data_IF_960515726086
#
_entry.id   IF_960515726086
#
_cell.length_a   1.000
_cell.length_b   1.000
_cell.length_c   1.000
_cell.angle_alpha   90.00
_cell.angle_beta   90.00
_cell.angle_gamma   90.00
#
_symmetry.space_group_name_H-M   'P 1'
#
loop_
_entity.id
_entity.type
_entity.pdbx_description
1 polymer ?
#
# COMPACT_ATOMS: atom_id res chain seq x y z
N UNK A 1 3.19 10.83 -1.21
CA UNK A 1 2.88 8.84 -1.23
C UNK A 1 3.75 8.26 -0.35
N UNK A 2 3.09 7.37 0.04
CA UNK A 2 3.97 6.02 1.09
C UNK A 2 4.14 5.11 0.80
N UNK A 3 4.59 4.23 0.20
CA UNK A 3 4.76 3.19 -0.45
C UNK A 3 5.21 1.84 0.28
N UNK A 4 4.41 1.50 1.27
CA UNK A 4 5.26 0.13 2.03
C UNK A 4 5.39 -0.76 1.13
N UNK A 5 4.86 -1.24 0.07
CA UNK A 5 5.37 -2.03 -0.55
C UNK A 5 6.60 -2.22 -1.57
N UNK A 6 7.22 -0.64 -1.53
CA UNK A 6 8.02 -0.28 -2.20
C UNK A 6 9.58 -0.46 -0.88
N UNK A 7 10.91 -0.66 -1.59
CA UNK A 7 11.74 -0.67 -1.29
C UNK A 7 13.15 0.49 -1.39
N UNK A 8 11.99 2.37 -2.18
CA UNK A 8 12.93 3.00 -2.10
C UNK A 8 12.22 4.18 -1.74
N UNK A 9 12.96 5.25 -1.01
CA UNK A 9 12.17 6.56 -0.69
C UNK A 9 12.62 7.52 -2.24
N UNK A 10 12.03 8.17 -2.66
CA UNK A 10 11.78 9.06 -4.07
C UNK A 10 11.41 10.18 -3.98
N UNK A 11 12.08 12.01 -4.90
CA UNK A 11 11.40 12.99 -5.15
C UNK A 11 11.76 13.48 -6.35
N UNK A 12 10.78 14.01 -7.02
CA UNK A 12 11.01 14.84 -7.93
C UNK A 12 12.24 16.21 -8.26
N UNK A 13 13.08 15.51 -8.85
CA UNK A 13 14.37 16.81 -9.06
C UNK A 13 14.85 17.69 -10.66
N UNK A 14 14.92 18.59 -9.65
CA UNK A 14 15.77 19.75 -11.27
C UNK A 14 16.87 19.11 -12.01
N UNK A 15 17.52 19.23 -13.15
CA UNK A 15 16.14 19.60 -14.43
C UNK A 15 15.23 17.95 -14.24
N UNK A 16 14.18 18.24 -14.57
CA UNK A 16 13.35 16.97 -14.65
C UNK A 16 12.81 16.86 -16.42
N UNK A 17 12.73 15.56 -17.03
CA UNK A 17 12.56 15.47 -18.37
C UNK A 17 11.20 15.18 -18.29
N UNK A 18 10.60 14.14 -18.01
CA UNK A 18 9.26 13.79 -18.15
C UNK A 18 8.49 13.90 -16.23
N UNK A 19 7.65 14.54 -16.11
CA UNK A 19 7.17 14.96 -14.20
C UNK A 19 5.77 15.06 -14.59
N UNK A 20 5.23 14.67 -13.78
CA UNK A 20 3.65 15.23 -13.53
C UNK A 20 3.99 16.51 -12.82
N UNK A 21 2.66 17.35 -12.57
CA UNK A 21 2.47 18.56 -11.80
C UNK A 21 2.59 17.98 -10.08
N UNK A 22 3.40 18.61 -9.55
CA UNK A 22 3.45 18.42 -8.05
C UNK A 22 2.99 19.51 -7.31
N UNK A 23 2.27 19.39 -6.48
CA UNK A 23 1.95 20.70 -5.30
C UNK A 23 2.92 21.29 -4.71
N UNK A 24 4.01 20.77 -4.72
CA UNK A 24 5.33 21.89 -4.02
C UNK A 24 6.33 21.74 -5.05
N UNK A 25 7.33 22.64 -5.08
CA UNK A 25 8.57 22.73 -6.47
C UNK A 25 9.44 21.61 -6.12
N UNK A 26 9.66 21.33 -7.49
CA UNK A 26 10.90 20.07 -7.90
C UNK A 26 12.07 20.62 -6.91
N UNK A 27 12.88 19.56 -6.24
CA UNK A 27 13.72 19.14 -5.61
C UNK A 27 14.90 19.36 -6.39
N UNK A 28 15.90 21.15 -5.76
CA UNK A 28 17.29 21.45 -6.64
C UNK A 28 18.30 20.72 -5.85
N UNK A 29 18.54 19.72 -6.34
CA UNK A 29 19.68 18.91 -5.94
C UNK A 29 21.31 19.41 -5.97
N UNK A 30 21.46 20.44 -6.86
CA UNK A 30 22.15 21.27 -7.23
C UNK A 30 22.22 22.55 -5.54
N UNK A 31 21.21 22.95 -5.33
CA UNK A 31 21.17 24.11 -4.40
C UNK A 31 21.35 23.44 -2.89
N UNK A 32 21.68 22.05 -2.80
CA UNK A 32 21.87 21.58 -1.41
C UNK A 32 23.57 20.47 -1.46
N UNK A 33 23.90 21.24 -0.21
CA UNK A 33 24.89 20.98 0.19
C UNK A 33 25.52 20.10 0.79
N UNK A 34 24.24 19.11 1.11
CA UNK A 34 24.52 18.05 1.50
C UNK A 34 24.24 16.63 0.45
N UNK A 35 23.83 17.02 -0.69
CA UNK A 35 23.67 16.11 -1.58
C UNK A 35 24.74 15.69 -2.27
N UNK A 36 24.45 14.03 -2.31
CA UNK A 36 25.93 13.10 -2.89
C UNK A 36 24.79 12.46 -3.85
N UNK A 37 25.63 12.22 -5.26
CA UNK A 37 25.24 10.62 -5.82
C UNK A 37 25.67 9.37 -5.36
N UNK A 38 25.08 8.43 -5.05
CA UNK A 38 25.53 7.54 -5.08
C UNK A 38 26.67 6.47 -5.87
N UNK A 39 27.71 6.48 -5.17
CA UNK A 39 28.57 5.75 -5.90
C UNK A 39 28.73 4.01 -6.52
N UNK A 40 29.10 4.08 -7.75
CA UNK A 40 28.84 2.64 -8.28
C UNK A 40 29.87 1.42 -7.77
N UNK A 41 30.42 1.52 -7.51
CA UNK A 41 31.19 0.66 -5.98
C UNK A 41 30.29 0.57 -4.93
N UNK A 42 29.20 0.96 -4.45
CA UNK A 42 28.42 1.08 -3.34
C UNK A 42 27.51 -0.59 -3.44
N UNK A 43 27.93 -1.17 -2.27
CA UNK A 43 27.16 -2.26 -2.51
C UNK A 43 25.71 -2.57 -2.59
N UNK A 44 24.69 -1.51 -2.66
CA UNK A 44 23.26 -1.14 -3.27
C UNK A 44 23.73 -1.58 -4.50
N UNK A 45 24.61 -1.05 -5.48
CA UNK A 45 24.76 -1.41 -6.54
C UNK A 45 25.74 -1.84 -7.42
N UNK A 46 26.69 -2.22 -6.56
CA UNK A 46 27.73 -3.24 -7.01
C UNK A 46 27.24 -4.97 -6.98
N UNK A 47 26.39 -5.00 -5.93
CA UNK A 47 26.31 -5.98 -5.08
C UNK A 47 25.08 -6.89 -5.79
N UNK A 48 24.75 -6.75 -7.20
CA UNK A 48 23.82 -7.62 -7.70
C UNK A 48 22.17 -7.58 -7.15
N UNK A 49 22.23 -6.14 -6.76
CA UNK A 49 20.61 -6.01 -6.44
C UNK A 49 19.64 -6.00 -7.65
N UNK A 50 18.56 -6.24 -7.72
CA UNK A 50 17.71 -5.81 -8.74
C UNK A 50 16.90 -4.58 -9.00
N UNK A 51 17.10 -3.61 -8.10
CA UNK A 51 16.73 -2.74 -8.04
C UNK A 51 17.51 -1.32 -8.34
N UNK A 52 18.77 -1.91 -8.01
CA UNK A 52 19.95 -0.57 -8.06
C UNK A 52 21.10 -1.14 -9.36
N UNK A 53 21.83 -0.68 -10.19
CA UNK A 53 22.48 -1.08 -11.19
C UNK A 53 23.46 0.05 -11.83
N UNK A 54 24.56 -0.10 -11.85
CA UNK A 54 25.49 1.08 -12.45
C UNK A 54 25.57 1.03 -13.88
N UNK A 55 24.65 2.14 -14.32
CA UNK A 55 24.61 2.82 -16.01
C UNK A 55 25.34 3.53 -16.39
N UNK A 56 26.30 3.32 -17.19
CA UNK A 56 26.97 5.20 -17.35
C UNK A 56 27.85 5.63 -16.49
N UNK A 57 28.28 4.62 -15.39
CA UNK A 57 29.01 5.21 -14.31
C UNK A 57 28.05 6.07 -13.20
N UNK A 58 26.68 5.86 -13.76
CA UNK A 58 26.01 6.13 -12.64
C UNK A 58 25.24 5.31 -11.93
N UNK A 59 25.06 5.12 -10.02
CA UNK A 59 24.24 3.70 -9.49
C UNK A 59 22.69 4.24 -9.85
N UNK A 60 22.39 3.64 -10.60
CA UNK A 60 20.90 3.81 -11.16
C UNK A 60 20.00 3.10 -10.55
N UNK A 61 18.40 3.38 -10.07
CA UNK A 61 17.62 2.89 -9.47
C UNK A 61 16.38 2.25 -10.67
N UNK A 62 15.98 1.35 -10.69
CA UNK A 62 14.58 1.09 -11.21
C UNK A 62 13.93 0.16 -10.57
N UNK A 63 12.46 0.71 -10.30
CA UNK A 63 11.40 0.02 -9.51
C UNK A 63 10.16 -0.08 -10.77
N UNK A 64 9.66 -1.48 -10.23
CA UNK A 64 8.64 -1.78 -10.74
C UNK A 64 7.54 -2.21 -10.00
N UNK A 65 6.32 -1.79 -10.81
CA UNK A 65 4.81 -1.51 -9.74
C UNK A 65 4.18 -2.46 -10.41
N UNK A 66 3.04 -2.90 -9.61
CA UNK A 66 2.36 -4.07 -10.14
C UNK A 66 1.12 -3.49 -11.45
N UNK A 67 1.11 -2.24 -11.12
CA UNK A 67 0.50 -1.22 -12.54
C UNK A 67 0.38 -1.48 -13.70
N UNK A 68 1.99 -2.17 -13.18
CA UNK A 68 3.03 -2.12 -15.02
C UNK A 68 3.66 -0.68 -15.05
N UNK A 69 3.38 0.14 -14.22
CA UNK A 69 4.25 1.40 -14.19
C UNK A 69 5.49 1.37 -14.13
N UNK A 70 6.44 2.15 -14.22
CA UNK A 70 8.37 1.80 -13.97
C UNK A 70 8.70 3.45 -13.53
N UNK A 71 9.41 3.45 -12.63
CA UNK A 71 9.86 4.56 -11.99
C UNK A 71 11.71 4.31 -12.16
N UNK A 72 12.45 5.15 -12.43
CA UNK A 72 13.66 5.06 -12.71
C UNK A 72 14.13 6.46 -12.50
N UNK A 73 15.55 6.65 -11.81
CA UNK A 73 16.57 7.36 -11.50
C UNK A 73 17.91 7.00 -11.02
N UNK A 74 18.74 8.61 -10.49
CA UNK A 74 19.63 8.45 -9.93
C UNK A 74 19.76 8.28 -8.45
N UNK A 75 20.50 7.15 -7.67
CA UNK A 75 20.22 6.77 -6.34
C UNK A 75 21.05 7.66 -6.06
N UNK A 76 20.73 8.13 -4.78
CA UNK A 76 21.39 9.31 -4.26
C UNK A 76 21.62 9.94 -2.92
N UNK A 77 22.32 10.10 -2.02
CA UNK A 77 22.51 10.36 -0.98
C UNK A 77 21.47 12.21 -0.18
N UNK A 78 21.14 12.21 0.82
CA UNK A 78 20.89 13.51 1.53
C UNK A 78 20.54 13.16 2.81
N UNK A 79 20.49 14.34 3.34
CA UNK A 79 20.04 14.92 4.76
C UNK A 79 18.52 15.17 4.94
N UNK A 80 17.81 14.40 5.60
CA UNK A 80 16.27 14.09 6.14
C UNK A 80 15.99 14.73 7.18
N UNK A 81 14.95 15.70 7.28
CA UNK A 81 14.76 16.16 8.88
C UNK A 81 13.28 15.62 9.36
N UNK A 82 13.13 15.22 10.12
CA UNK A 82 11.85 14.26 10.50
C UNK A 82 11.57 15.36 12.09
N UNK A 83 10.28 15.65 11.90
CA UNK A 83 10.10 16.42 12.79
C UNK A 83 9.18 15.70 14.13
N UNK A 84 9.74 15.88 15.21
CA UNK A 84 8.79 15.08 16.69
C UNK A 84 7.57 15.95 16.66
N UNK A 85 6.38 15.11 16.61
CA UNK A 85 4.95 15.44 17.06
C UNK A 85 5.10 15.71 18.50
N UNK A 86 5.70 15.11 19.64
CA UNK A 86 5.59 15.31 20.74
C UNK A 86 6.31 16.51 21.43
N UNK A 87 6.49 17.27 20.56
CA UNK A 87 7.34 18.72 20.75
C UNK A 87 9.17 18.63 21.62
N UNK A 88 9.43 17.72 21.19
CA UNK A 88 11.04 17.64 21.20
C UNK A 88 11.91 18.23 19.77
N UNK A 89 12.88 17.89 19.96
CA UNK A 89 14.14 18.25 18.76
C UNK A 89 13.83 17.70 17.73
N UNK A 90 13.61 18.14 16.17
CA UNK A 90 13.82 17.52 15.38
C UNK A 90 14.88 16.70 14.91
N UNK A 91 14.77 15.33 14.49
CA UNK A 91 15.83 14.53 13.92
C UNK A 91 16.06 14.35 12.93
N UNK A 92 18.03 14.55 12.49
CA UNK A 92 18.11 14.91 10.89
C UNK A 92 18.85 13.76 11.03
N UNK A 93 18.96 12.45 9.81
CA UNK A 93 19.59 11.99 9.16
C UNK A 93 20.61 11.98 8.20
N UNK A 94 21.70 12.26 8.06
CA UNK A 94 22.58 12.85 7.48
C UNK A 94 23.18 11.81 6.20
N UNK A 95 22.65 10.59 5.76
CA UNK A 95 23.12 9.71 4.77
C UNK A 95 21.98 9.16 4.10
N UNK A 96 20.42 9.44 3.85
CA UNK A 96 19.50 8.73 3.44
C UNK A 96 19.61 8.77 2.10
N UNK A 97 19.76 7.56 1.46
CA UNK A 97 19.56 7.25 0.56
C UNK A 97 18.42 7.08 0.03
N UNK A 98 17.70 8.05 -0.81
CA UNK A 98 16.90 8.28 -1.92
C UNK A 98 16.80 8.37 -3.62
N UNK A 99 15.80 8.06 -4.00
CA UNK A 99 15.61 8.41 -5.56
C UNK A 99 15.29 9.80 -5.75
N UNK A 100 15.93 9.96 -7.19
CA UNK A 100 15.20 11.42 -8.01
C UNK A 100 14.80 11.37 -8.88
N UNK A 101 13.24 10.81 -8.66
CA UNK A 101 12.51 10.09 -9.64
C UNK A 101 11.29 11.12 -10.07
N UNK A 102 10.40 11.19 -11.28
CA UNK A 102 9.90 11.81 -12.08
C UNK A 102 8.25 11.67 -12.13
N UNK A 103 7.71 10.49 -10.72
CA UNK A 103 6.16 10.54 -10.71
C UNK A 103 5.32 10.02 -9.13
N UNK A 104 4.57 10.68 -9.01
CA UNK A 104 4.05 10.65 -7.76
C UNK A 104 3.16 11.51 -6.78
N UNK A 105 1.74 11.04 -6.60
CA UNK A 105 0.98 11.70 -5.66
C UNK A 105 0.67 11.68 -3.95
N UNK A 106 0.37 12.93 -3.23
CA UNK A 106 0.04 13.04 -2.10
C UNK A 106 0.41 12.67 -0.30
N UNK A 107 -0.12 13.36 0.54
CA UNK A 107 0.82 13.36 1.81
C UNK A 107 0.31 12.81 3.06
N UNK A 108 0.57 11.69 3.45
CA UNK A 108 -0.05 10.97 4.42
C UNK A 108 0.80 11.28 5.91
N UNK A 109 0.04 11.02 6.92
CA UNK A 109 0.29 11.02 8.36
C UNK A 109 1.19 9.71 8.81
N UNK A 110 2.96 10.14 8.92
CA UNK A 110 3.65 8.85 9.25
C UNK A 110 4.38 9.51 10.55
N UNK A 111 4.44 8.37 11.39
CA UNK A 111 4.97 8.74 12.47
C UNK A 111 6.20 7.40 12.49
N UNK A 112 7.26 7.45 13.37
CA UNK A 112 8.31 6.57 13.94
C UNK A 112 8.72 6.63 14.62
N UNK A 113 8.96 5.39 15.33
CA UNK A 113 9.33 5.01 17.08
C UNK A 113 8.90 5.33 17.90
N UNK A 114 9.43 6.26 18.67
CA UNK A 114 8.73 6.36 19.94
C UNK A 114 7.75 7.83 19.95
N UNK A 115 7.81 7.80 18.46
CA UNK A 115 6.08 8.82 18.19
C UNK A 115 4.94 8.23 18.12
N UNK A 116 4.88 6.78 17.82
CA UNK A 116 3.77 5.85 17.21
C UNK A 116 3.09 5.88 18.86
N UNK A 117 1.77 6.70 18.94
CA UNK A 117 0.85 6.49 20.03
C UNK A 117 0.53 4.51 20.36
N UNK A 118 0.76 4.84 21.80
CA UNK A 118 0.62 3.16 22.15
C UNK A 118 -0.66 3.12 21.69
N UNK A 119 -1.00 1.84 20.91
CA UNK A 119 -1.71 1.21 20.70
C UNK A 119 -3.35 1.27 21.27
N UNK A 120 -4.36 1.90 21.82
CA UNK A 120 -5.44 1.28 22.85
C UNK A 120 -6.43 0.38 22.28
N UNK A 121 -6.42 -0.74 22.96
CA UNK A 121 -7.19 -1.81 22.74
C UNK A 121 -6.79 -2.82 22.40
N UNK A 122 -7.75 -3.79 21.86
CA UNK A 122 -7.53 -4.87 20.95
C UNK A 122 -6.30 -4.80 19.69
N UNK A 123 -5.57 -5.24 20.06
CA UNK A 123 -4.01 -4.97 19.04
C UNK A 123 -3.92 -6.31 18.47
N UNK A 124 -4.64 -6.20 17.07
CA UNK A 124 -3.85 -7.58 16.44
C UNK A 124 -2.92 -7.71 15.81
N UNK A 125 -2.14 -8.68 15.88
CA UNK A 125 -0.36 -8.93 15.92
C UNK A 125 -0.56 -10.19 14.63
N UNK A 126 -0.14 -9.59 13.72
CA UNK A 126 0.58 -10.96 12.51
C UNK A 126 2.13 -11.23 12.13
N UNK A 127 2.64 -12.18 12.29
CA UNK A 127 4.14 -12.03 11.57
C UNK A 127 4.43 -11.52 10.29
N UNK A 128 5.16 -11.16 9.87
CA UNK A 128 5.93 -10.74 8.31
C UNK A 128 7.22 -11.65 8.26
N UNK A 129 7.46 -12.00 6.99
CA UNK A 129 8.58 -12.13 6.80
C UNK A 129 9.26 -11.25 5.52
N UNK A 130 10.35 -11.20 5.11
CA UNK A 130 10.94 -10.88 3.69
C UNK A 130 11.75 -11.75 2.83
N UNK A 131 10.67 -12.20 2.07
CA UNK A 131 10.73 -13.60 0.77
C UNK A 131 12.10 -13.03 0.19
N UNK A 132 12.97 -13.98 -0.39
CA UNK A 132 14.17 -13.97 -1.30
C UNK A 132 13.69 -13.27 -2.36
N UNK A 133 14.40 -12.08 -2.52
CA UNK A 133 14.48 -11.31 -4.24
C UNK A 133 12.87 -10.23 -3.84
N UNK A 134 12.29 -10.26 -2.65
CA UNK A 134 11.58 -8.83 -2.56
C UNK A 134 11.87 -8.10 -2.00
N UNK A 135 11.34 -7.08 -1.57
CA UNK A 135 11.41 -6.16 -0.82
C UNK A 135 10.32 -5.60 0.26
N UNK A 136 9.33 -6.14 -0.17
CA UNK A 136 7.36 -5.71 0.68
C UNK A 136 7.75 -7.20 2.29
N UNK A 137 7.18 -6.87 3.13
CA UNK A 137 6.47 -7.66 4.26
C UNK A 137 5.68 -8.65 3.43
N UNK A 138 5.96 -10.08 3.52
CA UNK A 138 4.70 -10.48 3.01
C UNK A 138 4.25 -10.93 4.48
N UNK A 139 2.83 -11.64 4.44
CA UNK A 139 1.81 -12.05 5.60
C UNK A 139 1.52 -13.08 4.70
N UNK A 140 1.10 -13.95 6.50
CA UNK A 140 0.24 -15.12 5.70
C UNK A 140 -1.19 -15.25 5.90
N UNK A 141 -1.87 -14.48 4.63
CA UNK A 141 -3.04 -14.68 5.37
C UNK A 141 -4.12 -16.08 4.65
N UNK A 142 -4.50 -16.69 5.57
CA UNK A 142 -5.20 -17.57 6.06
C UNK A 142 -6.42 -17.85 5.24
N UNK A 143 -7.23 -17.20 5.24
CA UNK A 143 -8.50 -16.96 4.53
C UNK A 143 -9.27 -15.41 4.43
N UNK A 144 -10.52 -15.39 3.74
CA UNK A 144 -11.71 -14.01 3.87
C UNK A 144 -12.61 -14.43 4.46
N UNK A 145 -13.35 -13.77 5.15
CA UNK A 145 -14.42 -13.70 5.38
C UNK A 145 -15.60 -12.23 4.55
N UNK A 146 -16.70 -12.53 4.08
CA UNK A 146 -17.56 -11.47 3.91
C UNK A 146 -18.80 -12.01 5.04
N UNK A 147 -19.13 -11.14 5.68
CA UNK A 147 -19.50 -10.57 6.79
C UNK A 147 -19.00 -11.78 7.60
N UNK A 148 -20.01 -12.48 8.08
CA UNK A 148 -19.48 -13.59 9.42
C UNK A 148 -19.27 -15.03 8.68
N UNK A 149 -19.68 -14.52 7.11
CA UNK A 149 -19.46 -16.29 6.03
C UNK A 149 -18.10 -16.03 5.91
N UNK A 150 -17.23 -17.00 6.08
CA UNK A 150 -15.78 -17.47 6.12
C UNK A 150 -16.24 -18.48 4.67
N UNK A 151 -14.81 -18.16 3.59
CA UNK A 151 -14.89 -18.63 2.31
C UNK A 151 -14.20 -20.08 2.57
N UNK A 152 -13.38 -20.48 3.37
CA UNK A 152 -13.03 -21.74 3.46
C UNK A 152 -11.77 -22.10 2.30
N UNK A 153 -11.36 -21.25 1.83
CA UNK A 153 -10.22 -21.47 1.06
C UNK A 153 -9.26 -22.82 1.07
N UNK A 154 -8.58 -23.42 0.68
CA UNK A 154 -7.54 -24.41 0.74
C UNK A 154 -6.58 -23.71 1.59
N UNK A 155 -6.28 -24.37 2.52
CA UNK A 155 -4.53 -23.89 3.65
C UNK A 155 -4.04 -23.42 2.56
N UNK A 156 -2.94 -21.85 2.31
CA UNK A 156 -2.09 -22.01 1.22
C UNK A 156 -2.31 -21.44 -0.02
N UNK A 157 -3.60 -21.55 -0.09
CA UNK A 157 -4.66 -20.36 -1.28
C UNK A 157 -3.43 -19.31 -1.21
N UNK A 158 -3.38 -18.17 -0.42
CA UNK A 158 -2.85 -17.61 -0.31
C UNK A 158 -1.25 -17.51 -0.27
N UNK A 159 -0.19 -18.86 0.14
CA UNK A 159 1.08 -18.51 0.45
C UNK A 159 2.10 -18.59 -1.26
N UNK A 160 3.18 -17.62 -1.06
CA UNK A 160 4.08 -17.44 -2.27
C UNK A 160 4.43 -18.86 -2.77
N UNK A 161 4.46 -18.89 -4.23
CA UNK A 161 4.86 -20.12 -4.77
C UNK A 161 6.90 -19.98 -4.94
N UNK A 162 7.15 -21.46 -4.71
CA UNK A 162 8.28 -21.40 -4.58
C UNK A 162 9.14 -21.13 -5.52
N UNK A 163 8.47 -21.17 -7.12
CA UNK A 163 8.95 -20.41 -7.95
C UNK A 163 9.11 -19.43 -8.35
N UNK A 164 8.41 -18.39 -7.40
CA UNK A 164 8.31 -17.16 -7.74
C UNK A 164 6.47 -16.91 -8.79
N UNK A 165 6.47 -17.95 -9.01
CA UNK A 165 5.06 -17.74 -9.89
C UNK A 165 3.93 -16.40 -9.29
N UNK A 166 3.44 -17.01 -8.61
CA UNK A 166 2.48 -16.05 -7.13
C UNK A 166 3.83 -15.48 -5.79
N UNK A 167 3.35 -14.36 -5.33
CA UNK A 167 3.78 -13.49 -4.64
C UNK A 167 3.58 -13.16 -3.40
N UNK A 168 2.07 -14.21 -2.98
CA UNK A 168 1.91 -14.57 -1.45
C UNK A 168 0.42 -12.92 -1.37
N UNK A 169 0.93 -12.72 0.09
CA UNK A 169 -0.74 -11.54 0.49
C UNK A 169 0.83 -10.13 1.30
N UNK A 170 0.31 -9.01 0.89
CA UNK A 170 0.84 -8.20 1.50
C UNK A 170 0.57 -6.83 1.50
N UNK A 171 0.76 -6.01 2.06
CA UNK A 171 0.01 -4.54 2.42
C UNK A 171 0.61 -3.37 2.15
N UNK A 172 -0.32 -2.85 0.90
CA UNK A 172 0.75 -1.97 0.31
C UNK A 172 -0.10 -0.24 0.09
N UNK A 173 -0.04 0.62 1.14
CA UNK A 173 -0.33 2.06 0.81
C UNK A 173 0.11 2.80 -0.44
N UNK A 174 1.14 2.29 -1.18
CA UNK A 174 1.30 2.59 -2.65
C UNK A 174 0.16 2.20 -3.64
N UNK A 175 -0.64 1.03 -3.37
CA UNK A 175 -1.53 0.00 -3.91
C UNK A 175 -2.93 0.95 -4.07
N UNK A 176 -3.66 1.79 -4.48
CA UNK A 176 -4.69 2.94 -4.47
C UNK A 176 -6.03 1.63 -3.63
N UNK A 177 -5.98 0.73 -4.56
CA UNK A 177 -6.99 -0.40 -4.62
C UNK A 177 -6.68 -1.37 -3.87
N UNK A 178 -7.09 -2.53 -3.17
CA UNK A 178 -6.80 -4.10 -2.84
C UNK A 178 -7.24 -4.60 -4.23
N UNK A 179 -6.32 -5.76 -3.93
CA UNK A 179 -5.87 -6.55 -5.84
C UNK A 179 -5.87 -7.76 -4.88
N UNK A 180 -6.41 -8.81 -4.92
CA UNK A 180 -6.76 -10.32 -4.90
C UNK A 180 -6.54 -10.73 -6.14
N UNK A 181 -5.31 -12.20 -6.05
CA UNK A 181 -4.47 -12.69 -7.15
C UNK A 181 -5.52 -14.00 -7.54
N UNK A 182 -5.49 -13.97 -8.93
CA UNK A 182 -6.77 -14.76 -9.90
C UNK A 182 -5.83 -16.22 -9.63
N UNK A 183 -4.51 -15.91 -9.95
CA UNK A 183 -3.53 -17.18 -9.99
C UNK A 183 -3.29 -17.79 -8.15
N UNK A 184 -4.05 -17.41 -7.74
CA UNK A 184 -3.58 -18.17 -6.48
C UNK A 184 -3.73 -19.79 -6.54
N UNK A 185 -3.06 -20.32 -5.07
CA UNK A 185 -3.07 -21.84 -5.16
C UNK A 185 -4.22 -22.52 -5.22
N UNK A 186 -4.24 -23.34 -5.85
CA UNK A 186 -5.28 -24.18 -5.92
C UNK A 186 -6.80 -24.34 -6.47
N UNK A 187 -7.17 -22.56 -6.45
CA UNK A 187 -8.43 -22.04 -6.69
C UNK A 187 -8.20 -21.02 -7.09
N UNK A 188 -9.01 -19.94 -7.91
CA UNK A 188 -9.26 -18.27 -8.18
C UNK A 188 -9.83 -17.63 -6.79
N UNK A 189 -9.27 -17.10 -5.74
CA UNK A 189 -9.31 -16.81 -4.94
C UNK A 189 -10.63 -15.59 -5.03
N UNK A 190 -9.83 -14.43 -6.02
CA UNK A 190 -10.66 -13.40 -6.35
C UNK A 190 -12.14 -13.75 -7.05
N UNK A 191 -12.00 -15.03 -8.11
CA UNK A 191 -13.46 -14.95 -8.54
C UNK A 191 -14.35 -15.64 -7.46
N UNK A 192 -14.28 -16.49 -6.60
CA UNK A 192 -14.75 -16.93 -5.30
C UNK A 192 -14.90 -16.06 -4.62
N UNK A 193 -14.19 -14.92 -4.22
CA UNK A 193 -14.81 -13.79 -3.30
C UNK A 193 -16.13 -13.06 -4.19
N UNK A 194 -15.86 -12.76 -5.47
CA UNK A 194 -16.83 -11.75 -6.43
C UNK A 194 -17.98 -12.52 -5.87
N UNK A 195 -17.97 -13.54 -6.30
CA UNK A 195 -18.97 -14.63 -6.24
C UNK A 195 -19.68 -14.38 -5.30
N UNK A 196 -19.58 -14.55 -4.10
CA UNK A 196 -19.87 -14.39 -2.50
C UNK A 196 -20.71 -12.81 -2.07
N UNK A 197 -19.57 -11.99 -3.22
CA UNK A 197 -19.97 -10.67 -2.99
C UNK A 197 -21.00 -10.50 -3.29
N UNK A 198 -21.59 -11.05 -5.25
CA UNK A 198 -22.35 -10.89 -6.03
C UNK A 198 -23.26 -11.42 -4.97
N UNK A 199 -23.81 -12.31 -4.39
CA UNK A 199 -24.62 -13.56 -3.95
C UNK A 199 -25.48 -12.45 -3.12
N UNK A 200 -24.20 -11.93 -2.12
CA UNK A 200 -24.64 -10.76 -1.51
C UNK A 200 -25.91 -9.77 -1.43
N UNK A 201 -25.33 -9.01 -2.68
CA UNK A 201 -26.30 -7.50 -3.61
C UNK A 201 -27.03 -8.53 -4.22
N UNK A 202 -27.07 -9.46 -4.73
CA UNK A 202 -28.39 -9.82 -6.26
C UNK A 202 -29.49 -10.24 -4.79
N UNK A 203 -29.35 -10.72 -3.92
CA UNK A 203 -29.92 -11.09 -2.57
C UNK A 203 -30.93 -9.97 -2.19
N UNK A 204 -30.69 -8.47 -2.28
CA UNK A 204 -31.21 -7.00 -2.46
C UNK A 204 -31.59 -6.69 -3.22
N UNK A 205 -31.67 -7.22 -4.66
CA UNK A 205 -32.57 -7.19 -5.67
C UNK A 205 -32.06 -5.57 -6.15
N UNK A 206 -30.44 -5.52 -6.03
CA UNK A 206 -29.68 -3.91 -6.69
C UNK A 206 -29.50 -4.16 -8.14
N UNK A 207 -30.00 -3.34 -8.88
CA UNK A 207 -29.74 -3.09 -10.71
C UNK A 207 -28.05 -2.86 -10.54
N UNK A 208 -27.56 -3.85 -10.72
CA UNK A 208 -25.98 -4.08 -11.62
C UNK A 208 -25.66 -3.16 -12.64
N UNK A 209 -24.67 -2.57 -12.63
CA UNK A 209 -24.17 -1.49 -14.06
C UNK A 209 -23.47 -2.57 -14.91
N UNK A 210 -23.76 -2.53 -15.82
CA UNK A 210 -23.00 -3.28 -17.06
C UNK A 210 -21.44 -3.11 -17.14
N UNK A 211 -21.22 -2.06 -17.14
CA UNK A 211 -19.73 -1.46 -17.80
C UNK A 211 -19.97 -0.09 -16.22
N UNK A 212 -18.85 0.19 -15.48
CA UNK A 212 -18.24 0.95 -14.84
C UNK A 212 -16.75 1.27 -15.30
N UNK A 213 -16.89 2.31 -16.13
CA UNK A 213 -14.88 2.95 -16.61
C UNK A 213 -14.61 3.83 -15.43
N UNK A 214 -14.86 3.67 -13.95
CA UNK A 214 -14.94 3.91 -13.09
C UNK A 214 -13.33 3.96 -12.58
N UNK A 215 -12.65 5.32 -13.26
CA UNK A 215 -11.08 5.22 -12.74
C UNK A 215 -9.97 4.14 -13.32
N UNK A 216 -9.88 4.40 -14.13
CA UNK A 216 -8.74 3.46 -15.04
C UNK A 216 -8.86 1.86 -14.81
N UNK A 217 -10.26 1.58 -13.95
CA UNK A 217 -10.10 0.10 -13.46
C UNK A 217 -11.64 -0.39 -13.56
N UNK A 218 -11.64 -1.61 -14.38
CA UNK A 218 -12.91 -2.24 -14.44
C UNK A 218 -13.48 -2.95 -13.35
N UNK A 219 -14.09 -2.30 -12.37
CA UNK A 219 -14.46 -3.06 -11.04
C UNK A 219 -15.44 -3.95 -11.60
N UNK A 220 -15.91 -5.48 -11.42
CA UNK A 220 -16.13 -6.19 -11.72
C UNK A 220 -17.67 -6.30 -11.17
N UNK A 221 -17.95 -5.56 -9.80
CA UNK A 221 -19.47 -5.60 -9.31
C UNK A 221 -19.76 -4.46 -8.90
N UNK A 222 -20.53 -3.33 -9.74
CA UNK A 222 -21.10 -2.20 -9.72
C UNK A 222 -22.63 -2.31 -9.82
N UNK A 223 -22.97 -1.23 -8.91
CA UNK A 223 -24.81 -1.29 -8.56
C UNK A 223 -25.13 -0.09 -8.73
N UNK A 224 -26.19 0.53 -9.06
CA UNK A 224 -26.67 2.02 -9.19
C UNK A 224 -26.88 2.14 -7.64
N UNK A 225 -26.55 3.46 -7.19
CA UNK A 225 -27.14 3.95 -5.89
C UNK A 225 -28.51 4.01 -5.67
N UNK A 226 -29.13 3.67 -4.75
CA UNK A 226 -29.90 3.51 -3.73
C UNK A 226 -30.22 4.16 -2.66
N UNK A 227 -31.17 5.21 -2.52
CA UNK A 227 -31.62 6.44 -0.71
C UNK A 227 -31.22 4.87 -0.60
N UNK A 228 -30.42 6.10 0.97
CA UNK A 228 -30.96 5.19 2.34
C UNK A 228 -29.86 3.98 2.18
N UNK A 229 -29.16 3.51 1.18
CA UNK A 229 -29.08 1.74 1.39
C UNK A 229 -27.63 2.23 1.73
N UNK A 230 -27.65 1.16 2.88
CA UNK A 230 -25.99 0.60 4.01
C UNK A 230 -25.88 -0.77 3.97
N UNK A 231 -26.18 -1.57 3.34
CA UNK A 231 -26.12 -2.86 3.64
C UNK A 231 -25.26 -2.90 2.64
N UNK A 232 -24.05 -2.57 3.07
CA UNK A 232 -22.83 -3.00 2.29
C UNK A 232 -21.99 -4.31 3.49
N UNK A 233 -21.18 -5.12 3.12
CA UNK A 233 -20.76 -5.98 3.95
C UNK A 233 -19.70 -5.75 4.43
N UNK A 234 -19.18 -6.71 5.56
CA UNK A 234 -17.65 -5.90 5.94
C UNK A 234 -17.39 -6.95 5.44
N UNK A 235 -15.23 -6.76 5.51
CA UNK A 235 -14.42 -8.02 4.85
C UNK A 235 -13.76 -8.15 5.48
N UNK A 236 -13.42 -9.20 5.98
CA UNK A 236 -12.51 -9.84 7.17
C UNK A 236 -11.37 -10.62 6.31
N UNK A 237 -10.07 -9.97 6.54
CA UNK A 237 -8.51 -11.07 5.90
C UNK A 237 -8.32 -11.31 7.63
N UNK A 238 -8.01 -12.59 7.18
CA UNK A 238 -7.43 -13.86 8.28
C UNK A 238 -6.17 -13.89 8.45
N UNK A 239 -5.49 -12.90 9.19
CA UNK A 239 -4.12 -13.30 9.16
C UNK A 239 -3.54 -14.17 9.86
N UNK A 240 -2.43 -14.94 10.14
CA UNK A 240 -1.66 -15.92 10.98
C UNK A 240 -1.73 -15.23 12.70
N UNK A 241 -3.01 -15.26 13.39
CA UNK A 241 -2.73 -14.69 14.72
C UNK A 241 -3.68 -13.77 14.76
N UNK A 242 -4.51 -12.79 13.74
CA UNK A 242 -4.74 -12.01 13.58
C UNK A 242 -5.84 -11.56 12.38
N UNK A 243 -6.94 -10.76 12.90
CA UNK A 243 -8.19 -10.63 12.16
C UNK A 243 -8.46 -9.36 12.15
N UNK A 244 -8.00 -8.69 9.95
CA UNK A 244 -7.86 -7.14 10.01
C UNK A 244 -9.05 -7.20 9.28
N UNK A 245 -10.50 -6.15 9.70
CA UNK A 245 -11.90 -6.31 9.55
C UNK A 245 -11.71 -4.88 8.91
N UNK A 246 -12.34 -5.02 7.45
CA UNK A 246 -12.39 -3.44 6.30
C UNK A 246 -13.89 -3.56 6.67
N UNK A 247 -14.39 -1.67 7.50
CA UNK A 247 -15.40 -1.23 7.97
C UNK A 247 -16.29 -1.38 6.29
N UNK A 248 -17.30 -1.66 6.35
CA UNK A 248 -18.10 -1.70 5.28
C UNK A 248 -18.09 -0.61 4.33
N UNK A 249 -18.75 0.55 4.71
CA UNK A 249 -18.27 1.66 3.56
C UNK A 249 -17.15 2.23 2.97
N UNK A 250 -16.01 1.44 3.11
CA UNK A 250 -14.55 0.83 2.51
C UNK A 250 -14.63 -0.03 1.78
N UNK A 251 -15.15 -1.25 1.27
CA UNK A 251 -15.78 -1.89 0.66
C UNK A 251 -16.60 -1.97 -0.60
N UNK A 252 -16.63 -0.55 -0.63
CA UNK A 252 -17.17 -0.14 -1.79
C UNK A 252 -16.89 1.48 -2.25
N UNK A 253 -16.75 1.66 -4.01
CA UNK A 253 -16.86 3.33 -3.78
C UNK A 253 -17.77 3.59 -4.67
N UNK A 254 -18.20 5.09 -4.71
CA UNK A 254 -19.03 5.48 -5.30
C UNK A 254 -18.74 6.49 -5.98
N UNK A 255 -19.25 6.17 -7.43
CA UNK A 255 -19.23 7.12 -8.34
C UNK A 255 -20.30 7.41 -9.34
N UNK A 256 -20.70 8.54 -9.89
CA UNK A 256 -21.61 9.20 -10.40
C UNK A 256 -22.92 8.26 -10.79
N UNK A 257 -23.78 8.25 -9.25
CA UNK A 257 -24.90 7.38 -9.34
C UNK A 257 -24.89 5.75 -9.00
N UNK A 258 -23.74 5.45 -9.02
CA UNK A 258 -23.44 4.26 -8.28
C UNK A 258 -22.40 3.91 -7.88
N UNK A 259 -22.63 2.63 -6.95
CA UNK A 259 -21.28 2.24 -6.22
C UNK A 259 -20.79 0.50 -6.68
N UNK A 260 -19.38 0.90 -6.49
CA UNK A 260 -19.01 -0.67 -6.87
C UNK A 260 -17.84 -1.34 -5.81
N UNK A 261 -17.72 -2.56 -5.50
CA UNK A 261 -16.80 -3.20 -5.25
C UNK A 261 -15.52 -2.78 -5.21
N UNK A 262 -14.64 -2.08 -4.06
CA UNK A 262 -13.60 -1.92 -4.01
C UNK A 262 -12.26 -2.61 -3.95
N UNK A 263 -12.39 -4.15 -4.92
CA UNK A 263 -11.43 -4.92 -5.14
C UNK A 263 -11.25 -5.36 -6.51
N UNK A 264 -9.88 -5.48 -7.22
CA UNK A 264 -9.58 -5.65 -8.65
C UNK A 264 -8.76 -6.76 -8.64
N UNK A 265 -8.75 -7.51 -9.90
CA UNK A 265 -8.03 -8.77 -9.93
C UNK A 265 -6.45 -8.64 -9.93
N UNK A 266 -5.94 -9.49 -9.08
CA UNK A 266 -4.62 -9.59 -9.50
C UNK A 266 -3.78 -10.65 -10.32
N UNK A 267 -2.69 -10.83 -11.01
CA UNK A 267 -1.78 -11.52 -12.00
C UNK A 267 -0.69 -12.02 -11.20
N UNK A 268 -0.60 -13.03 -9.96
CA UNK A 268 0.41 -13.45 -9.59
C UNK A 268 0.67 -12.54 -8.31
N UNK A 269 -0.16 -12.01 -6.99
CA UNK A 269 0.10 -11.44 -6.38
C UNK A 269 -1.58 -11.00 -5.65
N UNK A 270 -1.06 -10.99 -4.39
CA UNK A 270 -2.45 -10.29 -3.52
C UNK A 270 -2.54 -9.53 -2.14
N UNK A 271 -3.08 -8.07 -2.58
CA UNK A 271 -2.32 -6.93 -1.83
C UNK A 271 -3.58 -5.75 -1.41
N UNK A 272 -3.11 -5.88 0.03
CA UNK A 272 -4.53 -4.89 0.87
C UNK A 272 -4.09 -3.36 0.73
N UNK A 273 -4.93 -2.66 -0.07
CA UNK A 273 -4.71 -1.56 -0.84
C UNK A 273 -5.10 -0.51 -0.16
N UNK A 274 -4.60 1.04 -0.48
CA UNK A 274 -4.96 1.81 0.82
C UNK A 274 -6.29 2.26 1.15
N UNK A 275 -7.43 2.06 0.32
CA UNK A 275 -8.56 1.94 0.41
C UNK A 275 -9.28 1.13 1.76
N UNK A 276 -8.71 0.08 1.60
CA UNK A 276 -9.09 -0.95 3.19
C UNK A 276 -7.94 -0.80 4.12
N UNK A 277 -7.26 0.34 4.11
CA UNK A 277 -6.29 1.18 5.06
C UNK A 277 -6.92 1.87 5.76
N UNK A 278 -8.16 2.28 5.14
CA UNK A 278 -8.68 3.56 5.73
C UNK A 278 -8.77 3.10 7.40
N UNK A 279 -9.09 4.47 8.18
CA UNK A 279 -9.23 4.10 9.62
C UNK A 279 -8.68 2.80 10.11
N UNK A 280 -7.42 2.72 10.18
CA UNK A 280 -6.71 1.99 10.46
C UNK A 280 -5.46 2.71 11.10
N UNK A 281 -4.98 1.95 12.13
CA UNK A 281 -3.50 2.32 12.38
C UNK A 281 -2.58 1.49 12.26
N UNK A 282 -1.55 0.98 11.26
CA UNK A 282 -0.78 0.18 10.90
C UNK A 282 0.37 0.17 11.61
N UNK A 283 1.17 -0.57 12.04
CA UNK A 283 2.56 -0.42 12.71
C UNK A 283 3.47 -1.61 12.13
N UNK A 284 4.30 -1.01 11.62
CA UNK A 284 5.63 -2.20 10.62
C UNK A 284 6.31 -2.51 12.15
N UNK A 285 6.57 -3.22 13.11
CA UNK A 285 7.41 -3.78 13.85
C UNK A 285 8.70 -4.32 13.95
N UNK A 286 9.80 -4.13 13.06
CA UNK A 286 10.61 -4.74 12.86
C UNK A 286 11.29 -5.07 14.66
N UNK A 287 11.23 -4.95 15.78
CA UNK A 287 12.18 -5.63 16.64
C UNK A 287 11.04 -7.23 17.05
N UNK A 288 9.74 -6.92 16.17
CA UNK A 288 8.81 -8.17 17.07
C UNK A 288 8.79 -8.91 15.08
N UNK A 289 8.95 -8.61 14.66
CA UNK A 289 8.85 -8.97 12.88
C UNK A 289 7.57 -9.26 12.62
N UNK A 290 6.45 -8.03 13.29
CA UNK A 290 5.32 -8.20 13.03
C UNK A 290 4.31 -6.85 12.57
N UNK A 291 3.40 -7.03 12.33
CA UNK A 291 2.60 -6.20 11.50
C UNK A 291 1.38 -6.44 12.63
N UNK A 292 1.09 -4.95 13.54
CA UNK A 292 -0.02 -4.99 14.59
C UNK A 292 -1.27 -4.07 13.73
N UNK A 293 -1.85 -3.89 14.04
CA UNK A 293 -2.94 -3.41 13.55
C UNK A 293 -4.41 -3.08 14.30
N UNK A 294 -4.80 -1.69 14.54
CA UNK A 294 -6.00 -1.54 15.12
C UNK A 294 -6.78 -0.60 14.53
N UNK A 295 -8.22 -0.82 14.29
CA UNK A 295 -9.18 0.38 14.29
C UNK A 295 -8.91 1.69 14.76
N UNK A 296 -8.74 2.73 13.95
CA UNK A 296 -8.69 4.06 14.64
C UNK A 296 -9.03 4.81 13.97
N UNK A 297 -9.81 6.40 14.45
CA UNK A 297 -10.70 7.35 13.37
C UNK A 297 -9.15 8.02 13.13
N UNK A 298 -8.38 8.09 12.19
CA UNK A 298 -7.07 8.77 11.17
C UNK A 298 -7.80 10.45 11.33
N UNK A 299 -9.06 11.03 11.16
CA UNK A 299 -8.95 12.25 10.95
C UNK A 299 -9.17 12.58 12.57
N UNK A 300 -9.12 11.81 13.85
CA UNK A 300 -8.64 12.54 15.22
C UNK A 300 -6.78 12.49 15.59
N UNK A 301 -6.36 12.07 14.72
CA UNK A 301 -4.87 11.87 14.65
C UNK A 301 -4.10 12.79 14.50
N UNK A 302 -4.44 13.98 14.49
CA UNK A 302 -4.14 15.29 14.80
C UNK A 302 -3.00 15.50 15.50
N UNK A 303 -2.30 16.44 15.40
CA UNK A 303 -1.02 17.27 16.35
C UNK A 303 -2.19 18.14 17.28
N UNK A 304 -1.65 18.57 18.42
CA UNK A 304 -2.37 19.85 19.39
C UNK A 304 -1.13 20.73 18.84
N UNK A 305 -1.50 21.66 18.11
CA UNK A 305 -0.87 23.16 17.48
C UNK A 305 -1.50 23.13 15.93
N UNK A 306 -2.26 22.13 14.93
CA UNK A 306 -2.39 22.24 14.00
C UNK A 306 -3.58 23.01 13.25
N UNK A 307 -4.15 23.86 14.27
CA UNK A 307 -5.98 24.56 13.89
C UNK A 307 -5.07 25.71 12.78
N UNK A 308 -4.19 25.93 11.67
CA UNK A 308 -3.65 26.38 10.70
C UNK A 308 -4.18 25.97 8.72
N UNK A 309 -4.78 25.38 8.62
CA UNK A 309 -5.79 24.48 7.52
C UNK A 309 -6.89 24.72 7.70
N UNK A 310 -7.66 26.31 7.92
CA UNK A 310 -9.13 27.00 7.81
C UNK A 310 -9.27 27.57 6.34
#
# INVERSE_FOLDING_TARGET
MVDTGGGQIWTQCQPCKNCFQQKYALYNSQASSSYRKLPCYHPFCSGGNPLYQCVNGECVYTSWYLSGSVTSGVASLESFKFHDFKGGPDFISSSIIFGCSNDNPYPLNLRFGEDIPSPIGNVQTTPFYIAPNVYFYTLNLLDISVNLRRMNFPPGTFQRAPDGSTLGFFIDSGAPITVIDQRTNFVNAYSGLMLLLKMHYDSLWLERVAHSSVLEGNFELCYKDKPDFQQHPTITYHFQGADYTVDSKFTIIHFNGYFCVSILPGNGGSVLGAYHQQNMRIIYDGNINSIQFHPENCADDHTIGDDSFN
#
